data_IF_955225923308
#
_entry.id   IF_955225923308
#
_cell.length_a   1.000
_cell.length_b   1.000
_cell.length_c   1.000
_cell.angle_alpha   90.00
_cell.angle_beta   90.00
_cell.angle_gamma   90.00
#
_symmetry.space_group_name_H-M   'P 1'
#
loop_
_entity.id
_entity.type
_entity.pdbx_description
1 polymer ?
#
# COMPACT_ATOMS: atom_id res chain seq x y z
N UNK A 1 6.59 -14.13 8.86
CA UNK A 1 7.23 -14.19 7.54
C UNK A 1 7.23 -13.12 6.98
N UNK A 2 8.40 -12.71 5.59
CA UNK A 2 9.19 -12.28 5.30
C UNK A 2 7.81 -12.01 3.59
N UNK A 3 7.56 -11.14 3.77
CA UNK A 3 7.68 -11.16 1.82
C UNK A 3 7.58 -9.68 1.24
N UNK A 4 7.74 -10.43 -0.25
CA UNK A 4 8.40 -9.73 -1.37
C UNK A 4 7.17 -8.74 -2.07
N UNK A 5 6.35 -7.82 -2.32
CA UNK A 5 6.11 -7.26 -3.07
C UNK A 5 6.92 -6.85 -4.63
N UNK A 6 6.01 -7.37 -5.95
CA UNK A 6 6.42 -7.22 -6.80
C UNK A 6 5.36 -6.49 -7.31
N UNK A 7 5.88 -5.21 -7.93
CA UNK A 7 6.04 -4.31 -9.00
C UNK A 7 6.12 -3.73 -10.11
N UNK A 8 5.06 -4.00 -11.71
CA UNK A 8 6.01 -3.11 -12.64
C UNK A 8 5.90 -2.09 -12.65
N UNK A 9 6.66 -1.66 -13.41
CA UNK A 9 6.98 -0.05 -13.68
C UNK A 9 7.02 -0.23 -15.54
N UNK A 10 6.02 -0.20 -16.05
CA UNK A 10 5.84 -0.21 -17.10
C UNK A 10 6.24 0.62 -17.85
N UNK A 11 6.57 2.10 -17.72
CA UNK A 11 7.17 3.32 -18.08
C UNK A 11 8.63 2.93 -18.37
N UNK A 12 9.35 2.98 -17.67
CA UNK A 12 10.70 2.23 -17.68
C UNK A 12 10.99 0.83 -18.08
N UNK A 13 10.49 0.04 -18.23
CA UNK A 13 10.53 -1.20 -18.56
C UNK A 13 10.89 -2.42 -16.89
N UNK A 14 10.98 -1.76 -15.94
CA UNK A 14 11.21 -2.61 -14.85
C UNK A 14 10.58 -3.20 -13.91
N UNK A 15 11.00 -4.01 -13.16
CA UNK A 15 9.98 -4.97 -11.85
C UNK A 15 10.91 -4.24 -10.78
N UNK A 16 10.08 -4.05 -10.00
CA UNK A 16 10.91 -3.11 -8.51
C UNK A 16 10.08 -4.65 -7.78
N UNK A 17 11.26 -5.00 -6.60
CA UNK A 17 10.74 -5.99 -5.66
C UNK A 17 11.12 -4.98 -4.53
N UNK A 18 9.80 -4.86 -3.71
CA UNK A 18 9.84 -4.52 -2.17
C UNK A 18 9.02 -5.53 -0.98
N UNK A 19 10.63 -5.30 -0.19
CA UNK A 19 10.94 -6.61 0.79
C UNK A 19 10.31 -5.72 2.16
N UNK A 20 9.16 -6.70 2.65
CA UNK A 20 8.28 -6.18 3.71
C UNK A 20 8.27 -7.33 4.91
N UNK A 21 8.71 -6.53 6.02
CA UNK A 21 9.07 -7.41 7.01
C UNK A 21 8.35 -8.35 8.02
N UNK A 22 6.72 -7.32 7.45
CA UNK A 22 5.22 -7.84 7.92
C UNK A 22 4.51 -7.39 6.96
N UNK A 23 3.07 -7.87 6.80
CA UNK A 23 2.23 -7.15 6.40
C UNK A 23 1.43 -6.17 7.32
N UNK A 24 0.80 -5.10 6.86
CA UNK A 24 0.43 -3.99 7.89
C UNK A 24 -1.55 -4.56 8.08
N UNK A 25 -1.60 -5.24 7.58
CA UNK A 25 -2.92 -6.16 7.84
C UNK A 25 -3.02 -7.33 7.71
N UNK A 26 -3.69 -8.30 8.08
CA UNK A 26 -3.89 -9.43 7.96
C UNK A 26 -4.64 -10.44 6.60
N UNK A 27 -5.90 -9.40 6.28
CA UNK A 27 -6.43 -9.98 5.30
C UNK A 27 -7.06 -8.55 4.61
N UNK A 28 -7.52 -9.27 3.58
CA UNK A 28 -8.38 -8.19 2.48
C UNK A 28 -9.53 -7.80 3.00
N UNK A 29 -10.37 -8.47 3.98
CA UNK A 29 -11.42 -8.26 4.93
C UNK A 29 -11.17 -7.45 6.01
N UNK A 30 -10.06 -7.65 6.89
CA UNK A 30 -9.94 -6.24 7.54
C UNK A 30 -9.81 -4.91 6.75
N UNK A 31 -9.08 -4.74 5.86
CA UNK A 31 -9.09 -3.36 5.13
C UNK A 31 -10.61 -2.94 4.47
N UNK A 32 -11.81 -4.07 4.24
CA UNK A 32 -12.83 -3.28 4.62
C UNK A 32 -13.49 -2.91 5.24
N UNK A 33 -13.20 -3.01 6.90
CA UNK A 33 -13.64 -2.51 7.94
C UNK A 33 -12.77 -1.86 8.74
N UNK A 34 -11.58 -1.43 8.27
CA UNK A 34 -10.97 -0.49 8.72
C UNK A 34 -11.47 0.81 9.01
N UNK A 35 -11.12 1.30 10.02
CA UNK A 35 -11.28 3.25 10.50
C UNK A 35 -10.17 3.91 9.18
N UNK A 36 -10.67 5.20 9.10
CA UNK A 36 -9.91 6.26 8.13
C UNK A 36 -8.19 5.64 8.53
N UNK A 37 -8.34 6.05 10.28
CA UNK A 37 -6.61 5.90 10.92
C UNK A 37 -5.88 4.84 10.32
N UNK A 38 -6.53 3.80 10.46
CA UNK A 38 -6.14 2.62 10.44
C UNK A 38 -5.31 2.36 8.91
N UNK A 39 -6.63 2.62 8.00
CA UNK A 39 -6.01 2.72 6.46
C UNK A 39 -4.92 3.83 6.14
N UNK A 40 -5.17 4.54 6.80
CA UNK A 40 -3.84 6.05 6.77
C UNK A 40 -2.51 5.13 7.24
N UNK A 41 -2.79 4.51 8.49
CA UNK A 41 -1.08 3.91 9.33
C UNK A 41 -0.56 2.77 8.34
N UNK A 42 -2.00 1.70 7.84
CA UNK A 42 -1.30 0.83 6.81
C UNK A 42 -0.80 1.67 5.45
N UNK A 43 -1.09 2.63 4.79
CA UNK A 43 -0.44 3.43 3.99
C UNK A 43 1.08 4.11 3.82
N UNK A 44 0.97 4.56 5.43
CA UNK A 44 1.82 5.26 5.47
C UNK A 44 3.30 4.28 6.01
N UNK A 45 2.97 3.19 6.90
CA UNK A 45 3.70 2.43 6.74
C UNK A 45 4.16 1.58 5.29
N UNK A 46 3.47 1.29 4.49
CA UNK A 46 3.76 0.71 3.23
C UNK A 46 4.73 1.83 2.33
N UNK A 47 4.23 3.03 2.79
CA UNK A 47 5.27 4.47 2.03
C UNK A 47 6.64 4.33 2.61
N UNK A 48 6.68 3.85 3.57
CA UNK A 48 8.01 3.58 4.18
C UNK A 48 9.11 2.52 3.30
N UNK A 49 8.48 2.15 2.98
CA UNK A 49 9.49 1.25 2.14
C UNK A 49 9.09 1.43 0.52
N UNK A 50 7.88 1.56 -0.02
CA UNK A 50 7.81 2.02 -1.55
C UNK A 50 8.66 2.92 -1.94
N UNK A 51 8.76 2.54 -3.17
CA UNK A 51 9.54 3.83 -3.93
C UNK A 51 8.80 5.40 -4.06
N UNK A 52 9.00 6.35 -4.30
CA UNK A 52 8.08 7.65 -4.32
C UNK A 52 7.21 7.60 -5.39
N UNK A 53 7.06 6.97 -6.69
CA UNK A 53 5.97 6.17 -7.74
C UNK A 53 5.46 5.99 -7.17
N UNK A 54 5.31 4.71 -6.05
CA UNK A 54 4.20 3.92 -5.95
C UNK A 54 3.54 4.34 -4.60
N UNK A 55 4.05 5.71 -4.63
CA UNK A 55 3.37 5.84 -2.60
C UNK A 55 1.71 6.06 -2.62
N UNK A 56 1.44 5.99 -1.84
CA UNK A 56 -0.22 6.21 -1.35
C UNK A 56 -0.59 7.63 -1.24
N UNK A 57 -1.56 7.98 -2.00
CA UNK A 57 -1.50 9.45 -1.28
C UNK A 57 -2.82 9.59 0.19
N UNK A 58 -2.19 9.73 1.21
CA UNK A 58 -3.20 9.63 2.46
C UNK A 58 -3.86 11.17 2.87
N UNK A 59 -3.75 11.87 1.77
CA UNK A 59 -4.39 13.72 1.98
C UNK A 59 -5.77 13.53 2.72
N UNK A 60 -6.14 15.10 2.90
CA UNK A 60 -7.37 15.02 3.44
C UNK A 60 -8.45 14.88 2.85
N UNK A 61 -8.26 15.56 1.57
CA UNK A 61 -9.13 15.41 0.58
C UNK A 61 -9.75 13.80 -0.01
N UNK A 62 -8.43 12.85 -0.07
CA UNK A 62 -8.92 11.14 -0.29
C UNK A 62 -9.84 10.54 0.13
N UNK A 63 -10.67 10.06 0.10
CA UNK A 63 -11.96 9.55 0.30
C UNK A 63 -10.94 7.57 1.24
N UNK A 64 -11.70 7.40 1.89
CA UNK A 64 -11.65 5.74 2.57
C UNK A 64 -11.23 5.08 1.29
N UNK A 65 -12.15 4.96 0.46
CA UNK A 65 -12.17 4.19 -0.47
C UNK A 65 -11.16 4.12 -1.73
N UNK A 66 -11.06 5.17 -1.95
CA UNK A 66 -9.68 5.86 -2.64
C UNK A 66 -8.42 5.04 -1.88
N UNK A 67 -8.06 5.39 -0.50
CA UNK A 67 -6.80 4.91 0.27
C UNK A 67 -6.77 3.30 -0.01
N UNK A 68 -7.85 2.96 0.34
CA UNK A 68 -8.00 1.54 0.20
C UNK A 68 -7.88 0.68 -1.17
N UNK A 69 -8.38 1.33 -2.29
CA UNK A 69 -8.06 1.02 -3.75
C UNK A 69 -6.32 1.17 -3.86
N UNK A 70 -6.04 2.06 -3.67
CA UNK A 70 -4.48 2.04 -3.32
C UNK A 70 -3.89 1.29 -2.57
N UNK A 71 -4.56 0.74 -1.44
CA UNK A 71 -3.15 -0.45 -1.22
C UNK A 71 -3.60 -1.71 -1.48
N UNK A 72 -5.23 -1.62 -1.99
CA UNK A 72 -5.14 -2.99 -2.99
C UNK A 72 -4.16 -3.66 -4.33
N UNK A 73 -3.82 -1.99 -4.69
CA UNK A 73 -3.61 -1.79 -6.07
C UNK A 73 -1.99 -2.38 -5.54
N UNK A 74 -1.36 -2.05 -4.68
CA UNK A 74 0.18 -2.09 -4.44
C UNK A 74 0.40 -3.67 -4.07
N UNK A 75 -0.71 -4.28 -3.30
CA UNK A 75 -0.33 -5.63 -2.42
C UNK A 75 -1.10 -6.54 -3.51
#
# INVERSE_FOLDING_TARGET
>A
ACMALQNEDLAEGVVVITALSTLPFCCHEDLLTMSRAALVGVAESLNTKLPVALRISVSRTRTDVAIRNEIEFIV
#
